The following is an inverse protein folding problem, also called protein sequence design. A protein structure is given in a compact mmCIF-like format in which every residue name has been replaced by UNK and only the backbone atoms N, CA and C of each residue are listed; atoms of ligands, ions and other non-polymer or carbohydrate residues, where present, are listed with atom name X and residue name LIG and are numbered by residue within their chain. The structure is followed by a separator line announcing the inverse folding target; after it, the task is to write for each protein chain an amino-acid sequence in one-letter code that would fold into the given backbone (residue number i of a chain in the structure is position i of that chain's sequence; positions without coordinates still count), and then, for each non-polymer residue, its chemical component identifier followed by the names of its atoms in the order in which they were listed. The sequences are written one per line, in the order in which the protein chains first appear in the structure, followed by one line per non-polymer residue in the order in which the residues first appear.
data_IF_837211843011
#
_entry.id   IF_837211843011
#
_cell.length_a   1.000
_cell.length_b   1.000
_cell.length_c   1.000
_cell.angle_alpha   90.00
_cell.angle_beta   90.00
_cell.angle_gamma   90.00
#
_symmetry.space_group_name_H-M   'P 1'
#
loop_
_entity.id
_entity.type
_entity.pdbx_description
1 polymer ?
#
# COMPACT_ATOMS: atom_id res chain seq x y z
N UNK A 1 -10.21 7.89 3.04
CA UNK A 1 -9.24 9.23 3.34
C UNK A 1 -9.04 10.06 1.97
N UNK A 2 -8.69 10.85 2.52
CA UNK A 2 -7.91 12.07 1.26
C UNK A 2 -6.61 12.13 1.37
N UNK A 3 -5.75 12.05 0.07
CA UNK A 3 -4.43 11.92 -0.18
C UNK A 3 -3.79 13.30 0.77
N UNK A 4 -4.35 14.47 0.51
CA UNK A 4 -4.21 15.63 1.53
C UNK A 4 -4.27 15.25 3.22
N UNK A 5 -4.98 14.41 3.48
CA UNK A 5 -5.20 14.21 5.01
C UNK A 5 -3.69 13.42 5.44
N UNK A 6 -3.90 12.38 4.64
CA UNK A 6 -2.51 11.66 4.43
C UNK A 6 -0.95 12.03 4.59
N UNK A 7 -1.19 13.08 3.78
CA UNK A 7 0.18 14.41 3.66
C UNK A 7 0.15 15.05 5.24
N UNK A 8 -1.01 15.55 5.82
CA UNK A 8 -0.79 16.55 7.12
C UNK A 8 -0.24 15.51 7.90
N UNK A 9 -0.91 14.50 8.26
CA UNK A 9 -0.35 13.33 8.59
C UNK A 9 1.16 13.14 8.78
N UNK A 10 1.62 12.87 7.59
CA UNK A 10 2.85 12.69 7.77
C UNK A 10 3.39 14.00 8.28
N UNK A 11 3.38 15.07 7.98
CA UNK A 11 4.08 15.97 8.03
C UNK A 11 4.29 16.26 9.36
N UNK A 12 2.68 15.98 10.11
CA UNK A 12 3.05 16.26 11.92
C UNK A 12 3.61 14.73 12.58
N UNK A 13 4.09 13.74 12.03
CA UNK A 13 4.24 12.32 12.86
C UNK A 13 5.37 12.06 12.67
N UNK A 14 6.15 12.73 11.10
CA UNK A 14 7.44 12.11 10.31
C UNK A 14 8.05 13.34 10.07
N UNK A 15 8.57 14.55 10.71
CA UNK A 15 9.30 15.91 10.78
C UNK A 15 10.29 15.79 9.70
N UNK A 16 11.16 14.46 9.71
CA UNK A 16 12.32 14.28 9.03
C UNK A 16 12.07 13.67 7.57
N UNK A 17 10.99 13.59 7.19
CA UNK A 17 10.49 12.63 6.02
C UNK A 17 10.86 13.67 4.91
N UNK A 18 11.06 13.10 3.73
CA UNK A 18 10.88 14.27 2.37
C UNK A 18 10.14 14.83 2.02
N UNK A 19 8.90 14.81 2.50
CA UNK A 19 7.49 14.98 2.00
C UNK A 19 7.71 16.20 3.07
N UNK A 20 8.01 16.04 4.41
CA UNK A 20 8.03 17.26 5.59
C UNK A 20 9.04 18.47 5.30
N UNK A 21 9.71 18.15 4.45
CA UNK A 21 10.75 19.00 4.06
C UNK A 21 10.88 19.69 2.46
N UNK A 22 10.54 18.32 1.69
CA UNK A 22 10.69 19.43 0.33
C UNK A 22 9.55 19.23 -0.40
N UNK A 23 8.19 19.02 0.25
CA UNK A 23 7.26 19.50 -0.04
C UNK A 23 5.68 20.30 0.82
N UNK A 24 5.62 21.05 -0.28
CA UNK A 24 4.80 22.58 0.13
C UNK A 24 2.92 21.78 0.64
N UNK A 25 3.13 21.43 1.93
CA UNK A 25 1.77 20.35 2.41
C UNK A 25 0.71 21.43 2.85
N UNK A 26 -0.35 22.04 2.14
CA UNK A 26 -0.87 23.01 2.80
C UNK A 26 -2.06 22.63 3.53
N UNK A 27 -2.04 22.71 4.72
CA UNK A 27 -3.19 21.91 5.68
C UNK A 27 -4.27 22.66 5.29
N UNK A 28 -5.83 22.02 5.31
CA UNK A 28 -6.66 21.59 5.01
C UNK A 28 -7.13 22.56 3.56
N UNK A 29 -6.36 22.16 2.56
CA UNK A 29 -6.27 22.06 1.10
C UNK A 29 -6.79 21.20 0.64
N UNK A 30 -7.91 20.95 -0.19
CA UNK A 30 -8.54 19.74 -0.78
C UNK A 30 -9.17 19.59 -1.97
N UNK A 31 -8.63 20.83 -2.76
CA UNK A 31 -8.65 20.88 -4.52
C UNK A 31 -8.14 19.31 -5.29
N UNK A 32 -8.83 18.92 -6.45
CA UNK A 32 -8.36 17.83 -6.89
C UNK A 32 -6.91 18.00 -7.57
N UNK A 33 -6.67 18.80 -8.24
CA UNK A 33 -5.30 19.16 -8.56
C UNK A 33 -4.08 19.34 -7.65
N UNK A 34 -4.27 19.34 -6.22
CA UNK A 34 -3.79 19.34 -5.46
C UNK A 34 -3.75 18.04 -4.44
N UNK A 35 -4.75 17.00 -4.51
CA UNK A 35 -4.87 15.50 -4.62
C UNK A 35 -3.65 14.74 -5.25
N UNK A 36 -4.10 15.23 -6.69
CA UNK A 36 -3.37 14.72 -7.63
C UNK A 36 -1.93 15.32 -7.33
N UNK A 37 -1.27 15.88 -7.30
CA UNK A 37 -0.25 16.72 -6.78
C UNK A 37 0.99 15.72 -5.91
N UNK A 38 -0.26 15.19 -4.91
CA UNK A 38 0.34 14.61 -3.72
C UNK A 38 0.28 12.84 -4.00
N UNK A 39 0.25 12.73 -5.12
CA UNK A 39 0.54 11.35 -5.47
C UNK A 39 2.01 10.85 -5.44
N UNK A 40 2.88 11.08 -5.68
CA UNK A 40 3.84 10.72 -6.27
C UNK A 40 5.16 11.66 -4.93
N UNK A 41 4.85 12.40 -4.21
CA UNK A 41 5.68 12.40 -3.05
C UNK A 41 4.81 11.81 -1.98
N UNK A 42 3.89 11.12 -1.81
CA UNK A 42 3.60 10.09 -0.61
C UNK A 42 3.49 8.81 -1.16
N UNK A 43 3.58 8.02 -2.68
CA UNK A 43 4.34 6.94 -2.97
C UNK A 43 6.12 7.07 -2.44
N UNK A 44 6.53 8.34 -2.52
CA UNK A 44 7.96 7.95 -2.18
C UNK A 44 8.35 7.46 -0.72
N UNK A 45 7.37 8.86 0.23
CA UNK A 45 7.42 8.47 1.08
C UNK A 45 7.52 7.19 1.80
N UNK A 46 6.12 6.12 1.00
CA UNK A 46 5.79 4.77 1.42
C UNK A 46 6.53 4.00 0.89
N UNK A 47 7.32 4.38 -0.67
CA UNK A 47 7.63 2.94 -1.14
C UNK A 47 9.44 3.40 -0.99
N UNK A 48 9.92 4.31 -1.07
CA UNK A 48 11.07 4.72 -0.72
C UNK A 48 11.88 4.84 1.00
N UNK A 49 10.72 5.74 1.75
CA UNK A 49 11.02 5.66 3.08
C UNK A 49 11.32 4.67 3.89
N UNK A 50 9.81 4.48 4.11
CA UNK A 50 9.20 3.39 4.99
C UNK A 50 9.64 1.39 4.33
N UNK A 51 9.53 1.76 3.09
CA UNK A 51 9.87 0.18 2.55
C UNK A 51 11.10 0.08 1.90
N UNK A 52 12.03 1.13 2.02
CA UNK A 52 13.13 0.93 1.65
C UNK A 52 13.69 0.21 -0.04
N UNK A 53 12.59 0.67 -0.25
CA UNK A 53 12.69 -0.04 -1.99
C UNK A 53 13.41 1.00 -2.95
N UNK A 54 14.40 1.01 -3.82
CA UNK A 54 15.46 2.14 -4.28
C UNK A 54 14.34 2.97 -5.75
N UNK A 55 13.68 2.52 -5.72
CA UNK A 55 13.12 2.63 -6.82
C UNK A 55 13.54 2.25 -8.73
N UNK A 56 14.20 1.35 -8.26
CA UNK A 56 15.27 0.59 -9.42
C UNK A 56 14.96 -0.01 -10.03
N UNK A 57 14.91 -0.53 -11.13
CA UNK A 57 13.85 -1.26 -12.42
C UNK A 57 12.44 -0.77 -12.79
N UNK A 58 11.64 -1.61 -12.77
CA UNK A 58 10.39 -1.83 -12.82
C UNK A 58 9.24 -1.56 -11.69
N UNK A 59 9.59 -0.03 -11.05
CA UNK A 59 9.24 0.19 -9.57
C UNK A 59 7.15 -0.07 -9.63
N UNK A 60 6.44 0.19 -10.48
CA UNK A 60 5.18 -0.05 -10.90
C UNK A 60 4.67 -1.07 -10.85
N UNK A 61 5.36 -2.01 -11.03
CA UNK A 61 5.01 -3.41 -11.16
C UNK A 61 5.17 -4.21 -9.13
N UNK A 62 5.81 -3.17 -8.53
CA UNK A 62 5.86 -4.17 -7.30
C UNK A 62 4.61 -3.01 -6.89
N UNK A 63 4.81 -1.57 -7.00
CA UNK A 63 3.15 -1.02 -6.43
C UNK A 63 2.06 -1.94 -6.82
N UNK A 64 1.67 -1.99 -8.11
CA UNK A 64 0.65 -2.48 -8.67
C UNK A 64 0.62 -4.32 -7.62
N UNK A 65 1.59 -5.17 -7.16
CA UNK A 65 1.48 -6.00 -7.14
C UNK A 65 1.08 -5.43 -4.93
N UNK A 66 1.74 -4.75 -4.86
CA UNK A 66 1.75 -4.15 -3.17
C UNK A 66 0.25 -3.76 -2.65
N UNK A 67 -0.21 -3.25 -3.94
CA UNK A 67 -1.74 -2.57 -3.77
C UNK A 67 -2.25 -4.13 -3.92
N UNK A 68 -2.61 -4.77 -5.29
CA UNK A 68 -3.52 -5.91 -5.33
C UNK A 68 -3.45 -6.61 -3.77
N UNK A 69 -2.39 -7.07 -3.68
CA UNK A 69 -2.52 -7.77 -1.91
C UNK A 69 -3.13 -7.17 -0.66
N UNK A 70 -2.89 -6.01 -0.45
CA UNK A 70 -2.90 -4.85 0.62
C UNK A 70 -4.59 -4.92 0.38
N UNK A 71 -5.52 -4.49 -1.22
CA UNK A 71 -6.90 -4.64 -1.17
C UNK A 71 -7.42 -5.54 -1.14
N UNK A 72 -7.10 -7.06 -1.68
CA UNK A 72 -7.69 -8.43 -0.96
C UNK A 72 -7.19 -8.49 0.30
N UNK A 73 -6.31 -8.17 1.55
CA UNK A 73 -6.75 -8.01 2.63
C UNK A 73 -7.72 -6.99 3.31
N UNK A 74 -7.44 -6.02 2.73
CA UNK A 74 -8.87 -5.39 2.92
C UNK A 74 -10.11 -5.54 2.77
N UNK A 75 -10.32 -6.08 1.98
CA UNK A 75 -11.89 -6.98 1.62
C UNK A 75 -12.16 -8.01 2.34
N UNK A 76 -11.17 -8.64 2.85
CA UNK A 76 -11.25 -10.10 3.69
C UNK A 76 -11.66 -9.28 5.13
N UNK A 77 -11.15 -8.17 5.74
CA UNK A 77 -10.97 -8.00 7.35
C UNK A 77 -12.92 -7.16 7.28
N UNK A 78 -12.81 -6.56 6.14
CA UNK A 78 -13.78 -5.98 6.18
C UNK A 78 -15.51 -7.11 5.76
N UNK A 79 -15.10 -8.69 6.17
CA UNK A 79 -15.89 -9.27 5.76
C UNK A 79 -16.44 -9.41 4.60
N UNK A 80 -16.30 -8.86 3.00
CA UNK A 80 -16.31 -8.35 1.88
C UNK A 80 -16.25 -9.89 1.35
N UNK A 81 -15.08 -10.98 1.85
CA UNK A 81 -14.90 -11.95 1.12
C UNK A 81 -14.27 -12.75 2.34
N UNK A 82 -14.72 -14.11 2.08
CA UNK A 82 -14.35 -15.39 2.65
C UNK A 82 -12.44 -15.63 2.30
N UNK A 83 -11.98 -16.67 3.25
CA UNK A 83 -10.86 -17.03 2.75
C UNK A 83 -10.44 -17.86 1.51
N UNK A 84 -11.61 -18.67 0.85
CA UNK A 84 -11.36 -19.13 -0.34
C UNK A 84 -11.43 -18.30 -1.76
N UNK A 85 -12.34 -17.64 -1.19
CA UNK A 85 -12.17 -15.98 -2.30
C UNK A 85 -10.71 -15.42 -1.84
N UNK A 86 -9.71 -15.01 -0.72
CA UNK A 86 -8.74 -14.83 -0.92
C UNK A 86 -7.78 -15.14 -1.48
N UNK A 87 -7.86 -16.87 -1.46
CA UNK A 87 -6.97 -17.72 -2.22
C UNK A 87 -7.22 -17.96 -3.21
N UNK A 88 -8.04 -17.37 -3.90
CA UNK A 88 -8.79 -17.72 -5.49
C UNK A 88 -8.29 -16.22 -6.09
N UNK A 89 -8.25 -15.17 -5.00
CA UNK A 89 -7.54 -13.90 -5.77
C UNK A 89 -6.28 -13.95 -5.64
N UNK A 90 -5.50 -14.29 -4.86
CA UNK A 90 -3.76 -14.54 -5.15
C UNK A 90 -3.49 -15.29 -6.34
N UNK A 91 -4.34 -16.18 -6.55
CA UNK A 91 -4.34 -16.50 -8.51
C UNK A 91 -4.55 -16.18 -9.47
N UNK A 92 -5.50 -15.26 -9.06
CA UNK A 92 -6.30 -14.70 -10.39
C UNK A 92 -5.68 -13.24 -10.21
N UNK A 93 -5.58 -12.41 -9.36
CA UNK A 93 -5.02 -10.91 -9.28
C UNK A 93 -3.60 -10.69 -9.38
N UNK A 94 -2.86 -11.81 -8.45
CA UNK A 94 -1.46 -11.63 -8.10
C UNK A 94 -0.65 -12.96 -8.71
N UNK A 95 -1.36 -13.49 -9.72
CA UNK A 95 -0.65 -14.73 -10.51
C UNK A 95 0.28 -15.78 -9.58
N UNK A 96 -0.24 -16.09 -8.20
CA UNK A 96 0.58 -16.77 -7.43
C UNK A 96 -0.48 -17.53 -7.10
N UNK A 97 0.21 -19.09 -7.23
CA UNK A 97 -0.64 -20.24 -6.91
C UNK A 97 0.02 -20.51 -5.20
N UNK A 98 -0.83 -20.39 -4.35
CA UNK A 98 -1.17 -20.99 -3.15
C UNK A 98 -0.83 -22.04 -2.81
N UNK A 99 -0.88 -23.18 -3.37
CA UNK A 99 -0.91 -24.53 -3.40
C UNK A 99 0.69 -24.77 -3.72
N UNK A 100 1.28 -23.80 -4.76
CA UNK A 100 2.61 -24.07 -5.12
C UNK A 100 4.13 -23.53 -4.09
N UNK A 101 4.51 -24.22 -3.38
CA UNK A 101 5.37 -24.00 -2.23
C UNK A 101 5.68 -22.57 -2.67
N UNK A 102 6.88 -22.67 -3.54
CA UNK A 102 7.91 -21.93 -4.13
C UNK A 102 7.14 -20.18 -4.35
N UNK A 103 6.00 -20.35 -5.32
CA UNK A 103 5.24 -18.80 -4.91
C UNK A 103 4.71 -18.29 -4.08
N UNK A 104 3.82 -19.56 -3.39
CA UNK A 104 3.66 -19.28 -1.87
C UNK A 104 4.56 -18.58 -0.70
N UNK A 105 6.14 -19.00 -0.72
CA UNK A 105 7.13 -18.68 -0.20
C UNK A 105 7.28 -17.32 -0.55
N UNK A 106 7.26 -16.91 -1.57
CA UNK A 106 7.37 -15.63 -1.99
C UNK A 106 6.36 -14.46 -1.83
N UNK A 107 5.18 -14.92 -1.86
CA UNK A 107 4.04 -14.31 -1.17
C UNK A 107 4.13 -14.15 0.20
N UNK A 108 4.72 -15.14 1.15
CA UNK A 108 4.66 -15.52 2.58
C UNK A 108 5.97 -14.53 2.91
N UNK A 109 7.48 -14.29 1.79
CA UNK A 109 8.19 -13.02 2.10
C UNK A 109 7.52 -11.81 2.22
N UNK A 110 6.59 -11.08 0.57
CA UNK A 110 6.06 -9.79 0.94
C UNK A 110 5.33 -9.84 2.28
N UNK A 111 4.34 -10.90 2.83
CA UNK A 111 3.90 -10.74 4.09
C UNK A 111 4.40 -10.23 5.01
N UNK A 112 5.54 -11.10 5.01
CA UNK A 112 6.29 -10.63 6.43
C UNK A 112 7.32 -9.39 5.93
N UNK A 113 7.08 -8.65 5.18
CA UNK A 113 8.21 -7.01 5.59
C UNK A 113 7.04 -6.49 5.30
N UNK A 114 5.85 -6.19 4.88
CA UNK A 114 4.77 -6.00 5.31
C UNK A 114 4.08 -5.73 6.66
N UNK A 115 4.31 -6.84 6.68
CA UNK A 115 3.79 -7.02 8.90
C UNK A 115 5.16 -6.52 9.64
N UNK A 116 6.35 -6.45 9.04
CA UNK A 116 7.32 -5.74 10.32
C UNK A 116 7.20 -4.54 10.17
N UNK A 117 7.04 -4.43 8.42
CA UNK A 117 7.10 -2.52 8.44
C UNK A 117 5.75 -2.21 9.04
N UNK A 118 4.84 -2.63 9.77
CA UNK A 118 3.56 -2.51 10.62
C UNK A 118 2.26 -2.16 9.48
N UNK A 119 2.44 -2.17 7.95
CA UNK A 119 1.46 -2.16 6.82
C UNK A 119 0.28 -3.12 7.11
N UNK A 120 0.50 -3.98 8.21
CA UNK A 120 -0.51 -5.67 8.24
C UNK A 120 0.31 -5.95 9.45
N UNK A 121 -1.25 -6.62 10.88
CA UNK A 121 -0.94 -6.91 11.37
C UNK A 121 -1.73 -8.40 11.12
N UNK A 122 -0.35 -9.43 11.57
CA UNK A 122 -0.85 -11.09 11.67
C UNK A 122 -1.81 -11.44 13.04
N UNK A 123 -3.15 -11.74 13.29
CA UNK A 123 -3.57 -12.51 13.90
C UNK A 123 -2.65 -13.26 14.21
N UNK A 124 -3.48 -14.50 14.72
CA UNK A 124 -3.10 -16.38 14.76
C UNK A 124 -2.14 -16.75 13.63
N UNK A 125 -2.46 -16.06 12.39
CA UNK A 125 -1.08 -16.78 11.24
C UNK A 125 -0.78 -15.52 10.27
N UNK A 126 0.11 -15.50 10.04
CA UNK A 126 0.36 -14.13 9.26
C UNK A 126 -0.84 -14.35 7.26
N UNK A 127 -1.14 -15.24 6.98
CA UNK A 127 -2.06 -15.59 6.30
C UNK A 127 -3.16 -15.08 6.61
N UNK A 128 -3.56 -14.32 8.09
CA UNK A 128 -4.59 -14.28 8.50
C UNK A 128 -5.11 -12.60 8.63
N UNK A 129 -3.91 -11.99 8.68
CA UNK A 129 -3.02 -10.70 8.87
C UNK A 129 -4.70 -9.40 8.10
N UNK A 130 -4.65 -8.25 8.79
CA UNK A 130 -5.70 -7.33 8.78
C UNK A 130 -4.73 -5.84 8.36
N UNK A 131 -4.82 -5.11 7.29
CA UNK A 131 -4.54 -3.66 7.48
C UNK A 131 -4.49 -2.65 8.57
N UNK A 132 -3.56 -2.26 8.68
CA UNK A 132 -2.91 -1.58 10.47
C UNK A 132 -3.49 0.05 9.35
N UNK A 133 -3.19 1.31 9.97
CA UNK A 133 -3.87 2.54 9.76
C UNK A 133 -2.81 2.60 9.32
N UNK A 134 -1.80 2.87 9.14
CA UNK A 134 -0.56 2.81 8.18
C UNK A 134 -0.90 2.01 6.62
N UNK A 135 -1.63 0.74 6.98
CA UNK A 135 -1.62 0.27 5.67
C UNK A 135 -2.54 1.01 4.51
N UNK A 136 -3.82 1.02 5.67
CA UNK A 136 -4.87 1.53 4.83
C UNK A 136 -4.44 3.23 3.95
N UNK A 137 -3.27 4.03 5.23
CA UNK A 137 -3.21 5.22 4.16
C UNK A 137 -2.46 4.72 2.87
N UNK A 138 -1.52 4.23 2.89
CA UNK A 138 -0.67 2.97 1.74
C UNK A 138 -1.56 2.78 0.68
N UNK A 139 -2.66 1.58 0.41
CA UNK A 139 -3.44 1.36 0.02
C UNK A 139 -4.28 2.23 -0.38
N UNK A 140 -4.82 3.76 -0.10
CA UNK A 140 -5.16 4.62 -0.52
C UNK A 140 -4.59 5.45 -1.46
N UNK A 141 -2.84 5.73 -1.19
CA UNK A 141 -2.92 6.23 -2.10
C UNK A 141 -2.20 5.19 -3.25
N UNK A 142 -1.92 4.21 -3.07
CA UNK A 142 -1.46 3.30 -4.28
C UNK A 142 -3.10 3.14 -5.25
N UNK A 143 -4.37 2.96 -4.85
CA UNK A 143 -5.23 3.32 -5.55
C UNK A 143 -5.56 4.84 -6.22
N UNK A 144 -4.86 5.69 -5.61
CA UNK A 144 -4.82 6.88 -6.05
C UNK A 144 -3.82 6.99 -7.27
N UNK A 145 -2.98 6.80 -6.93
CA UNK A 145 -1.73 6.13 -8.21
C UNK A 145 -2.47 5.23 -8.91
N UNK A 146 -2.82 4.45 -9.11
CA UNK A 146 -3.62 3.37 -10.07
C UNK A 146 -4.28 3.91 -11.15
N UNK A 147 -5.74 5.21 -10.38
CA UNK A 147 -6.74 5.58 -11.01
C UNK A 147 -5.96 6.89 -11.33
N UNK A 148 -4.78 6.98 -11.37
CA UNK A 148 -3.68 8.22 -12.28
C UNK A 148 -3.30 7.58 -13.80
N UNK A 149 -3.22 6.63 -13.36
CA UNK A 149 -2.24 5.82 -14.67
C UNK A 149 -3.58 5.14 -15.11
N UNK A 150 -4.77 4.51 -14.75
CA UNK A 150 -5.78 4.62 -15.68
C UNK A 150 -5.70 5.14 -16.96
N UNK A 151 -5.89 6.80 -16.54
CA UNK A 151 -6.25 7.71 -17.31
C UNK A 151 -5.50 8.66 -18.28
N UNK A 152 -4.31 7.76 -18.27
CA UNK A 152 -2.97 7.74 -19.28
C UNK A 152 -3.08 7.34 -20.41
#
# INVERSE_FOLDING_TARGET
MKLSEIAEYIVDNYPESNIAYNNDVIKGYRKEWYEESLIDPLLDFYMHEELGLCGCGNPEFTYETIRRYLNIRNEFVISKIDYQEVIDRYKNDLLLDYNNDIQYGLLQFMMYILDDKDFTTHGSSIGGCWLTKKGQRLLTVLEAWRAREDKE
#
